data_IF_046661409077
#
_entry.id   IF_046661409077
#
_cell.length_a   1.000
_cell.length_b   1.000
_cell.length_c   1.000
_cell.angle_alpha   90.00
_cell.angle_beta   90.00
_cell.angle_gamma   90.00
#
_symmetry.space_group_name_H-M   'P 1'
#
loop_
_entity.id
_entity.type
_entity.pdbx_description
1 polymer ?
#
# COMPACT_ATOMS: atom_id res chain seq x y z
N UNK A 1 45.69 -4.11 -43.80
CA UNK A 1 45.05 -2.90 -43.69
C UNK A 1 43.95 -3.64 -43.40
N UNK A 2 43.36 -3.64 -42.32
CA UNK A 2 41.84 -4.38 -42.04
C UNK A 2 40.37 -3.22 -41.43
N UNK A 3 39.39 -3.48 -42.16
CA UNK A 3 38.91 -1.99 -42.00
C UNK A 3 38.34 -3.17 -40.47
N UNK A 4 37.87 -1.71 -39.30
CA UNK A 4 37.38 -2.29 -38.56
C UNK A 4 35.77 -2.12 -38.59
N UNK A 5 35.04 -2.77 -38.61
CA UNK A 5 33.46 -2.43 -38.95
C UNK A 5 33.03 -1.86 -37.43
N UNK A 6 31.45 -1.04 -38.43
CA UNK A 6 31.08 -0.12 -36.77
C UNK A 6 30.25 -1.16 -36.86
N UNK A 7 29.98 -1.61 -35.73
CA UNK A 7 28.91 -2.43 -34.74
C UNK A 7 29.00 -2.12 -33.17
N UNK A 8 30.17 -1.42 -33.35
CA UNK A 8 30.06 -1.07 -31.29
C UNK A 8 29.26 0.68 -31.01
N UNK A 9 28.82 1.27 -32.26
CA UNK A 9 28.09 3.12 -31.72
C UNK A 9 26.98 2.38 -31.89
N UNK A 10 26.38 1.49 -32.53
CA UNK A 10 24.90 0.78 -31.89
C UNK A 10 24.30 0.43 -30.31
N UNK A 11 25.09 -0.19 -29.71
CA UNK A 11 25.09 -0.33 -28.05
C UNK A 11 24.98 0.42 -27.26
N UNK A 12 25.87 1.96 -27.41
CA UNK A 12 25.77 3.03 -26.65
C UNK A 12 24.64 3.77 -26.81
N UNK A 13 23.54 3.53 -27.65
CA UNK A 13 22.30 4.66 -27.60
C UNK A 13 21.27 3.86 -27.43
N UNK A 14 20.92 2.09 -26.85
CA UNK A 14 20.40 1.43 -26.30
C UNK A 14 20.46 1.96 -24.74
N UNK A 15 21.35 1.78 -24.33
CA UNK A 15 21.04 2.09 -23.23
C UNK A 15 21.32 3.46 -22.13
N UNK A 16 21.09 4.44 -22.94
CA UNK A 16 20.70 5.85 -22.64
C UNK A 16 19.20 6.01 -22.60
N UNK A 17 18.81 5.34 -23.33
CA UNK A 17 17.03 5.12 -23.84
C UNK A 17 16.03 4.78 -22.59
N UNK A 18 17.18 3.84 -21.81
CA UNK A 18 16.19 3.40 -20.62
C UNK A 18 16.09 3.94 -19.44
N UNK A 19 17.60 5.01 -19.58
CA UNK A 19 17.20 5.61 -18.15
C UNK A 19 16.39 6.93 -18.20
N UNK A 20 16.31 7.29 -19.54
CA UNK A 20 14.91 8.57 -19.79
C UNK A 20 13.45 8.26 -19.05
N UNK A 21 12.92 7.18 -18.80
CA UNK A 21 11.50 6.41 -18.49
C UNK A 21 11.41 7.15 -16.93
N UNK A 22 12.38 6.99 -16.48
CA UNK A 22 11.87 7.17 -15.12
C UNK A 22 11.29 8.36 -14.46
N UNK A 23 12.25 9.65 -15.12
CA UNK A 23 12.17 10.75 -14.82
C UNK A 23 10.53 11.71 -15.04
N UNK A 24 9.88 11.14 -16.23
CA UNK A 24 8.91 11.91 -16.44
C UNK A 24 7.56 11.07 -15.89
N UNK A 25 7.70 10.26 -14.42
CA UNK A 25 6.79 9.60 -14.23
C UNK A 25 5.96 10.31 -12.57
N UNK A 26 7.08 11.40 -11.99
CA UNK A 26 6.74 12.01 -10.90
C UNK A 26 6.95 13.17 -11.33
N UNK A 27 6.03 14.06 -10.95
CA UNK A 27 6.02 15.64 -11.21
C UNK A 27 6.23 16.27 -10.17
N UNK A 28 7.54 17.08 -9.38
CA UNK A 28 7.86 18.39 -8.58
C UNK A 28 6.86 19.25 -8.76
N UNK A 29 5.90 19.77 -8.26
CA UNK A 29 5.26 21.11 -8.02
C UNK A 29 4.68 21.37 -6.88
N UNK A 30 4.32 22.66 -6.08
CA UNK A 30 3.89 23.19 -5.12
C UNK A 30 2.31 22.52 -5.14
N UNK A 31 1.76 22.26 -4.30
CA UNK A 31 0.35 22.16 -4.10
C UNK A 31 -0.18 22.08 -2.72
N UNK A 32 -0.98 21.52 -2.00
CA UNK A 32 -1.74 20.94 -0.91
C UNK A 32 0.08 21.36 0.28
N UNK A 33 -0.14 22.21 1.40
CA UNK A 33 0.85 22.14 2.28
C UNK A 33 1.06 20.73 3.26
N UNK A 34 -0.22 19.78 3.38
CA UNK A 34 -0.37 18.30 4.07
C UNK A 34 0.20 17.26 2.63
N UNK A 35 0.64 18.12 1.37
CA UNK A 35 1.25 16.81 0.46
C UNK A 35 2.56 17.05 0.55
N UNK A 36 3.42 16.38 0.03
CA UNK A 36 5.18 16.47 -0.45
C UNK A 36 5.42 16.94 -1.48
N UNK A 37 4.54 17.51 -2.43
CA UNK A 37 5.10 18.53 -3.57
C UNK A 37 5.31 17.71 -4.37
N UNK A 38 5.21 16.30 -4.29
CA UNK A 38 5.89 15.53 -5.32
C UNK A 38 3.97 14.80 -6.22
N UNK A 39 3.89 14.76 -7.23
CA UNK A 39 2.38 14.47 -7.86
C UNK A 39 2.78 12.83 -8.67
N UNK A 40 1.87 12.86 -8.54
CA UNK A 40 1.53 10.59 -9.48
C UNK A 40 0.61 10.57 -10.31
N UNK A 41 0.62 10.76 -11.06
CA UNK A 41 -0.82 10.39 -12.19
C UNK A 41 -1.89 11.35 -11.86
N UNK A 42 -1.48 12.58 -11.84
CA UNK A 42 -2.67 14.01 -11.42
C UNK A 42 -2.98 14.26 -10.10
N UNK A 43 -2.41 13.18 -9.10
CA UNK A 43 -2.74 13.95 -7.69
C UNK A 43 -1.91 13.84 -6.85
N UNK A 44 -1.66 14.62 -6.35
CA UNK A 44 -0.44 15.07 -5.17
C UNK A 44 -0.27 13.98 -4.29
N UNK A 45 0.79 13.33 -4.00
CA UNK A 45 1.12 12.51 -2.66
C UNK A 45 0.87 12.91 -1.23
N UNK A 46 0.25 12.91 -0.75
CA UNK A 46 0.04 12.80 0.81
C UNK A 46 1.39 13.24 1.76
N UNK A 47 1.38 13.58 2.88
CA UNK A 47 2.76 13.18 3.55
C UNK A 47 2.34 12.53 4.69
N UNK A 48 3.13 11.33 4.37
CA UNK A 48 3.18 10.15 5.69
C UNK A 48 2.82 10.55 6.90
N UNK A 49 2.09 9.93 7.71
CA UNK A 49 1.34 10.19 9.01
C UNK A 49 2.59 9.40 10.04
N UNK A 50 3.24 9.88 10.66
CA UNK A 50 4.50 9.54 11.66
C UNK A 50 3.70 8.84 13.28
N UNK A 51 4.57 8.28 13.65
CA UNK A 51 4.31 7.64 14.71
C UNK A 51 3.67 8.29 15.70
N UNK A 52 3.88 9.89 15.88
CA UNK A 52 2.78 11.13 16.79
C UNK A 52 1.36 10.48 16.37
N UNK A 53 0.89 9.50 15.29
CA UNK A 53 -0.67 9.28 15.00
C UNK A 53 -0.98 8.31 15.47
N UNK A 54 -0.55 7.41 16.43
CA UNK A 54 -0.77 6.41 16.67
C UNK A 54 -1.80 6.39 17.44
N UNK A 55 -2.71 7.98 18.47
CA UNK A 55 -3.82 7.73 18.91
C UNK A 55 -4.78 7.90 18.37
N UNK A 56 -4.45 8.17 17.15
CA UNK A 56 -5.75 8.32 16.25
C UNK A 56 -5.96 6.87 15.48
N UNK A 57 -5.28 6.31 14.98
CA UNK A 57 -5.50 4.99 14.63
C UNK A 57 -6.00 4.27 15.54
N UNK A 58 -5.52 3.92 17.33
CA UNK A 58 -6.58 3.23 17.98
C UNK A 58 -7.85 4.17 18.29
N UNK A 59 -8.38 4.83 17.64
CA UNK A 59 -9.59 5.77 18.39
C UNK A 59 -10.53 5.11 18.59
N UNK A 60 -11.61 4.94 19.76
CA UNK A 60 -12.40 4.01 19.89
C UNK A 60 -14.15 4.51 19.18
N UNK A 61 -13.91 5.66 17.86
CA UNK A 61 -14.75 6.23 17.07
C UNK A 61 -14.95 5.30 15.94
N UNK A 62 -13.18 4.59 15.20
CA UNK A 62 -12.98 3.92 13.96
C UNK A 62 -14.49 2.96 13.83
N UNK A 63 -15.13 2.08 14.74
CA UNK A 63 -15.93 1.42 14.53
C UNK A 63 -16.93 1.56 13.86
N UNK A 64 -17.75 2.64 14.27
CA UNK A 64 -18.72 3.93 14.03
C UNK A 64 -18.11 4.21 12.63
N UNK A 65 -16.94 4.55 12.49
CA UNK A 65 -16.48 5.87 11.43
C UNK A 65 -16.74 4.86 10.19
N UNK A 66 -15.73 3.56 10.15
CA UNK A 66 -15.30 2.66 9.17
C UNK A 66 -15.49 1.75 9.14
N UNK A 67 -16.39 0.96 10.29
CA UNK A 67 -16.98 0.05 10.30
C UNK A 67 -16.04 -1.46 10.09
N UNK A 68 -14.82 -1.26 10.73
CA UNK A 68 -13.91 -2.68 10.53
C UNK A 68 -14.24 -4.05 11.09
N UNK A 69 -15.10 -4.26 11.57
CA UNK A 69 -16.10 -5.50 11.66
C UNK A 69 -16.52 -6.13 10.61
N UNK A 70 -17.15 -4.73 9.64
CA UNK A 70 -17.74 -5.34 8.25
C UNK A 70 -16.21 -5.72 7.09
N UNK A 71 -15.54 -4.44 7.35
CA UNK A 71 -13.95 -4.40 6.33
C UNK A 71 -13.78 -6.14 6.79
N UNK A 72 -13.38 -6.67 7.94
CA UNK A 72 -12.79 -8.23 8.17
C UNK A 72 -13.19 -9.17 7.76
N UNK A 73 -14.90 -8.86 7.61
CA UNK A 73 -16.05 -9.74 7.16
C UNK A 73 -15.44 -9.76 5.82
N UNK A 74 -15.90 -8.95 4.73
CA UNK A 74 -15.38 -8.61 3.41
C UNK A 74 -14.13 -9.13 2.76
N UNK A 75 -13.35 -9.09 3.52
CA UNK A 75 -12.08 -10.05 3.74
C UNK A 75 -11.49 -11.56 3.37
N UNK A 76 -12.94 -12.10 3.82
CA UNK A 76 -13.42 -13.41 4.20
C UNK A 76 -11.75 -14.30 4.21
N UNK A 77 -11.61 -13.73 5.20
CA UNK A 77 -9.66 -14.30 5.57
C UNK A 77 -10.14 -16.08 6.27
N UNK A 78 -9.18 -16.97 5.64
CA UNK A 78 -9.32 -18.06 5.80
C UNK A 78 -7.91 -18.73 7.16
N UNK A 79 -8.56 -19.76 7.49
CA UNK A 79 -6.90 -20.20 8.76
C UNK A 79 -6.39 -20.80 7.11
N UNK A 80 -4.46 -20.55 7.59
CA UNK A 80 -3.34 -20.69 7.05
C UNK A 80 -3.12 -19.73 6.21
N UNK A 81 -4.06 -18.98 5.76
CA UNK A 81 -3.53 -17.53 5.04
C UNK A 81 -2.25 -16.88 5.60
N UNK A 82 -1.57 -16.50 4.46
CA UNK A 82 -0.65 -15.52 4.71
C UNK A 82 -0.80 -14.53 4.11
N UNK A 83 -1.30 -12.83 5.44
CA UNK A 83 -1.72 -11.85 4.64
C UNK A 83 -0.80 -10.46 5.47
N UNK A 84 -0.28 -9.38 4.30
CA UNK A 84 0.08 -8.57 4.29
C UNK A 84 -0.62 -7.40 4.81
N UNK A 85 -0.55 -6.49 6.14
CA UNK A 85 -0.87 -5.48 6.36
C UNK A 85 0.15 -4.40 5.82
N UNK A 86 -0.29 -3.41 5.16
CA UNK A 86 0.73 -2.82 4.45
C UNK A 86 0.49 -1.25 5.11
N UNK A 87 1.67 -0.33 5.73
CA UNK A 87 0.97 0.66 6.51
C UNK A 87 0.32 0.20 7.58
N UNK A 88 1.52 -0.84 8.46
CA UNK A 88 0.48 -1.48 9.50
C UNK A 88 0.58 -0.54 10.58
N UNK A 89 1.14 0.71 10.80
CA UNK A 89 1.07 1.77 12.06
C UNK A 89 1.30 0.86 13.09
N UNK A 90 0.18 1.29 13.79
CA UNK A 90 0.08 0.63 15.21
C UNK A 90 -0.28 -0.85 15.20
N UNK A 91 -0.25 -1.34 14.40
CA UNK A 91 -0.88 -2.53 14.11
C UNK A 91 -2.51 -3.06 14.46
N UNK A 92 -2.89 -1.97 14.36
CA UNK A 92 -4.67 -2.29 14.57
C UNK A 92 -5.41 -3.29 13.94
N UNK A 93 -4.90 -3.34 12.44
CA UNK A 93 -5.90 -4.58 11.83
C UNK A 93 -5.11 -5.79 11.72
N UNK A 94 -3.29 -5.36 12.20
CA UNK A 94 -2.71 -6.93 12.48
C UNK A 94 -3.33 -7.68 13.44
N UNK A 95 -3.13 -6.95 14.45
CA UNK A 95 -3.60 -7.84 15.29
C UNK A 95 -4.90 -8.14 15.19
N UNK A 96 -6.02 -7.67 14.66
CA UNK A 96 -7.96 -8.22 14.83
C UNK A 96 -7.43 -9.45 13.29
N UNK A 97 -6.27 -9.20 12.58
CA UNK A 97 -5.67 -10.64 11.47
C UNK A 97 -5.38 -11.60 11.63
N UNK A 98 -4.68 -11.64 12.93
CA UNK A 98 -3.77 -12.06 13.14
C UNK A 98 -4.74 -13.16 14.50
N UNK A 99 -5.75 -12.85 14.61
CA UNK A 99 -6.64 -13.79 15.44
C UNK A 99 -7.27 -14.71 14.28
N UNK A 100 -7.77 -14.41 13.09
CA UNK A 100 -8.27 -14.80 12.09
C UNK A 100 -7.45 -15.87 11.02
N UNK A 101 -6.50 -15.68 10.44
CA UNK A 101 -5.31 -16.14 10.62
C UNK A 101 -5.65 -17.76 10.62
N UNK A 102 -5.61 -18.25 11.77
CA UNK A 102 -5.40 -19.62 12.47
C UNK A 102 -3.71 -20.19 12.63
N UNK A 103 -3.48 -20.94 11.34
CA UNK A 103 -1.82 -21.49 11.69
C UNK A 103 -1.54 -20.38 10.33
N UNK A 104 -2.14 -19.62 9.58
CA UNK A 104 -1.26 -18.52 8.90
C UNK A 104 -0.30 -17.27 9.95
N UNK A 105 -0.16 -16.60 9.08
CA UNK A 105 0.79 -15.72 9.82
C UNK A 105 0.17 -14.09 9.19
N UNK A 106 0.57 -13.28 9.85
CA UNK A 106 0.40 -11.12 9.36
C UNK A 106 1.82 -10.99 9.16
N UNK A 107 2.09 -10.59 8.03
CA UNK A 107 3.35 -9.27 7.82
C UNK A 107 2.69 -8.23 8.12
N UNK A 108 3.21 -7.28 9.13
CA UNK A 108 3.04 -5.83 9.37
C UNK A 108 4.13 -4.85 9.06
N UNK A 109 4.12 -4.80 7.81
CA UNK A 109 4.39 -3.86 7.01
C UNK A 109 4.44 -2.36 7.17
N UNK A 110 5.75 -1.59 7.75
CA UNK A 110 5.43 -0.27 7.65
C UNK A 110 7.19 0.62 7.33
N UNK A 111 6.70 1.57 6.66
CA UNK A 111 8.13 1.96 6.21
C UNK A 111 9.35 3.26 7.73
N UNK A 112 8.28 3.35 8.91
CA UNK A 112 8.52 3.88 9.45
C UNK A 112 8.94 3.01 11.12
N UNK A 113 10.64 3.28 11.53
CA UNK A 113 11.11 2.06 12.08
C UNK A 113 10.53 2.38 13.66
N UNK A 114 10.32 3.72 13.64
CA UNK A 114 9.22 3.19 15.45
C UNK A 114 7.93 3.10 15.01
N UNK A 115 6.83 2.75 14.10
CA UNK A 115 6.41 2.21 14.33
C UNK A 115 6.54 1.08 13.96
N UNK A 116 7.59 0.06 13.48
CA UNK A 116 7.84 -1.10 13.46
C UNK A 116 8.67 -1.44 15.60
N UNK A 117 9.34 -0.23 15.84
CA UNK A 117 9.31 -0.45 17.35
C UNK A 117 8.37 -0.88 17.91
N UNK A 118 7.05 0.21 18.07
CA UNK A 118 6.19 0.37 18.54
C UNK A 118 5.35 -0.76 18.39
N UNK A 119 5.37 -1.91 17.22
CA UNK A 119 4.64 -3.19 16.77
C UNK A 119 5.19 -4.45 17.58
N UNK A 120 6.40 -4.28 17.57
CA UNK A 120 7.92 -5.21 18.61
C UNK A 120 6.82 -5.30 19.71
N UNK A 121 7.04 -4.12 20.40
CA UNK A 121 6.48 -4.33 21.98
C UNK A 121 4.68 -4.60 21.79
N UNK A 122 3.85 -3.95 20.95
CA UNK A 122 2.37 -4.61 21.33
C UNK A 122 2.38 -5.26 21.08
N UNK A 123 3.08 -6.87 20.13
CA UNK A 123 3.39 -7.94 19.91
C UNK A 123 3.96 -8.62 21.11
N UNK A 124 4.42 -8.56 21.76
CA UNK A 124 5.18 -8.99 22.97
C UNK A 124 3.94 -8.85 24.20
N UNK A 125 3.44 -7.64 24.58
CA UNK A 125 2.38 -7.31 25.10
C UNK A 125 1.20 -7.89 25.20
N UNK A 126 0.59 -8.28 23.78
CA UNK A 126 -0.83 -8.40 23.55
C UNK A 126 -0.30 -10.52 23.09
N UNK A 127 0.60 -10.94 23.38
CA UNK A 127 1.28 -11.95 22.62
C UNK A 127 0.82 -12.55 21.47
N UNK A 128 1.19 -11.84 20.74
CA UNK A 128 0.97 -12.02 19.48
C UNK A 128 1.50 -12.18 18.28
N UNK A 129 1.60 -14.04 18.56
CA UNK A 129 2.50 -14.71 17.66
C UNK A 129 2.54 -15.07 16.70
N UNK A 130 1.43 -14.52 15.88
CA UNK A 130 1.18 -14.46 14.16
C UNK A 130 1.46 -13.46 13.37
N UNK A 131 2.31 -12.28 14.17
CA UNK A 131 2.63 -11.06 13.20
C UNK A 131 3.68 -11.00 13.34
N UNK A 132 4.57 -10.64 12.09
CA UNK A 132 5.98 -10.55 11.89
C UNK A 132 5.91 -9.05 11.32
N UNK A 133 6.60 -8.16 12.19
CA UNK A 133 7.13 -6.55 11.77
C UNK A 133 7.57 -7.20 10.93
N UNK A 134 7.80 -5.99 9.61
CA UNK A 134 8.69 -5.83 8.49
C UNK A 134 9.18 -4.20 8.21
N UNK A 135 9.87 -3.67 8.25
CA UNK A 135 10.63 -2.78 8.35
C UNK A 135 10.57 -2.28 5.93
N UNK A 136 9.82 -2.31 6.19
CA UNK A 136 9.87 -1.46 3.91
C UNK A 136 10.79 -0.18 4.17
N UNK A 137 10.96 -0.15 2.67
CA UNK A 137 11.75 1.39 2.00
C UNK A 137 10.52 1.70 1.56
N UNK A 138 10.51 2.75 1.32
CA UNK A 138 9.43 3.61 0.30
C UNK A 138 9.20 3.20 -1.43
N UNK A 139 10.00 2.37 -1.65
CA UNK A 139 9.93 1.63 -3.02
C UNK A 139 9.68 -0.20 -3.05
N UNK A 140 10.25 -0.44 -2.25
CA UNK A 140 10.09 -2.22 -1.30
C UNK A 140 9.35 -2.57 -0.02
N UNK A 141 8.79 -3.82 -0.23
CA UNK A 141 7.81 -3.99 0.42
C UNK A 141 9.05 -5.09 1.68
N UNK A 142 9.62 -5.22 1.43
CA UNK A 142 11.01 -6.38 1.52
C UNK A 142 10.10 -7.79 1.85
N UNK A 143 8.90 -7.96 0.98
CA UNK A 143 8.80 -9.38 1.08
C UNK A 143 8.79 -10.25 0.27
N UNK A 144 9.32 -11.87 0.97
CA UNK A 144 9.78 -12.53 -1.14
C UNK A 144 8.33 -12.56 -1.81
N UNK A 145 9.22 -12.87 -3.12
CA UNK A 145 8.09 -12.88 -3.87
C UNK A 145 7.06 -14.34 -3.69
N UNK A 146 5.91 -14.07 -4.33
CA UNK A 146 4.59 -15.05 -4.50
C UNK A 146 5.10 -15.47 -2.44
N UNK A 147 4.89 -14.88 -1.76
CA UNK A 147 4.71 -15.20 -0.33
C UNK A 147 3.28 -14.91 0.01
N UNK A 148 2.58 -13.95 -0.54
CA UNK A 148 1.31 -13.49 0.20
C UNK A 148 0.07 -14.04 -0.23
N UNK A 149 -0.76 -14.45 0.23
CA UNK A 149 -1.88 -15.02 -0.36
C UNK A 149 -2.99 -13.36 -0.59
N UNK A 150 -2.79 -12.35 0.34
CA UNK A 150 -3.98 -11.76 0.08
C UNK A 150 -2.67 -9.87 0.84
N UNK A 151 -3.12 -9.23 0.74
CA UNK A 151 -2.70 -7.74 0.95
C UNK A 151 -3.94 -6.81 1.22
N UNK A 152 -3.39 -6.40 2.54
CA UNK A 152 -4.62 -5.26 3.00
C UNK A 152 -3.87 -3.63 3.01
N UNK A 153 -4.64 -2.84 2.74
CA UNK A 153 -3.51 -1.51 2.80
C UNK A 153 -5.44 -0.85 3.07
N UNK A 154 -5.21 0.11 4.21
CA UNK A 154 -5.89 0.92 5.10
C UNK A 154 -5.64 2.16 5.06
N UNK A 155 -6.24 3.31 4.60
CA UNK A 155 -6.14 4.43 4.26
C UNK A 155 -5.17 5.00 4.32
N UNK A 156 -3.79 4.12 3.07
CA UNK A 156 -2.16 4.55 3.49
C UNK A 156 -1.20 4.90 1.55
N UNK A 157 -2.04 3.90 1.31
CA UNK A 157 -2.10 4.22 -0.30
C UNK A 157 -1.32 5.81 -0.95
N UNK A 158 -2.61 6.44 -0.35
CA UNK A 158 -2.18 7.77 -0.80
C UNK A 158 -0.88 8.62 -0.35
N UNK A 159 -0.42 7.95 1.06
CA UNK A 159 0.48 8.36 1.43
C UNK A 159 2.24 8.07 0.89
N UNK A 160 1.95 6.99 -0.30
CA UNK A 160 3.55 6.32 -0.77
C UNK A 160 4.11 7.75 -1.55
N UNK A 161 5.16 7.89 -1.18
CA UNK A 161 5.71 8.17 -1.96
C UNK A 161 6.70 7.87 -3.34
N UNK A 162 6.37 6.70 -3.57
CA UNK A 162 6.66 5.81 -4.76
C UNK A 162 5.75 4.67 -4.90
N UNK A 163 4.33 5.42 -5.30
CA UNK A 163 3.56 4.46 -5.33
C UNK A 163 3.31 3.23 -6.49
N UNK A 164 3.97 3.53 -7.46
CA UNK A 164 4.22 2.50 -8.54
C UNK A 164 5.38 1.69 -8.60
N UNK A 165 6.57 2.34 -7.82
CA UNK A 165 7.78 0.97 -7.36
C UNK A 165 7.09 0.22 -6.80
N UNK A 166 6.12 0.68 -4.76
CA UNK A 166 5.82 0.24 -4.34
C UNK A 166 4.68 -0.69 -5.14
N UNK A 167 3.66 -0.41 -5.75
CA UNK A 167 2.81 -1.58 -6.75
C UNK A 167 3.55 -2.50 -7.11
N UNK A 168 4.27 -2.51 -7.89
CA UNK A 168 5.55 -3.43 -8.37
C UNK A 168 5.92 -4.16 -7.45
N UNK A 169 6.40 -3.59 -6.02
CA UNK A 169 6.56 -4.66 -5.08
C UNK A 169 5.54 -5.22 -4.36
N UNK A 170 4.46 -4.92 -4.15
CA UNK A 170 2.94 -5.75 -4.01
C UNK A 170 2.97 -6.71 -4.73
N UNK A 171 2.82 -6.26 -6.36
CA UNK A 171 2.53 -7.35 -6.98
C UNK A 171 3.64 -8.76 -7.14
N UNK A 172 4.52 -8.56 -6.82
CA UNK A 172 6.10 -8.97 -7.37
C UNK A 172 5.78 -10.18 -5.62
N UNK A 173 5.23 -9.74 -4.71
CA UNK A 173 5.11 -10.39 -3.53
C UNK A 173 3.90 -11.19 -3.13
N UNK A 174 2.74 -10.91 -3.77
CA UNK A 174 1.82 -11.78 -4.06
C UNK A 174 1.46 -13.12 -4.76
N UNK A 175 1.29 -13.80 -4.41
CA UNK A 175 0.58 -15.28 -5.52
C UNK A 175 0.15 -15.42 -6.52
N UNK A 176 0.78 -16.05 -7.32
CA UNK A 176 -0.69 -15.85 -8.63
C UNK A 176 -1.87 -16.82 -8.10
N UNK A 177 -2.98 -15.38 -8.35
CA UNK A 177 -4.57 -15.68 -7.81
C UNK A 177 -4.72 -14.90 -6.65
N UNK A 178 -3.48 -14.36 -6.16
CA UNK A 178 -3.62 -13.49 -4.72
C UNK A 178 -4.14 -12.23 -4.87
N UNK A 179 -4.39 -11.34 -3.98
CA UNK A 179 -5.87 -10.51 -4.09
C UNK A 179 -5.02 -9.02 -3.09
N UNK A 180 -4.98 -8.07 -3.94
CA UNK A 180 -4.90 -6.86 -2.99
C UNK A 180 -6.20 -6.61 -2.53
N UNK A 181 -6.56 -6.07 -1.53
CA UNK A 181 -7.27 -4.85 -1.12
C UNK A 181 -7.16 -3.55 -0.50
N UNK A 182 -7.15 -2.41 -0.99
CA UNK A 182 -7.04 -1.19 -1.26
C UNK A 182 -8.52 -0.49 -0.77
N UNK A 183 -8.60 -0.06 0.95
CA UNK A 183 -9.09 0.78 1.45
C UNK A 183 -8.95 2.01 1.22
N UNK A 184 -9.43 3.08 0.92
CA UNK A 184 -9.10 4.38 0.71
C UNK A 184 -10.34 5.30 0.91
N UNK A 185 -10.31 6.47 2.07
CA UNK A 185 -11.31 7.69 1.87
C UNK A 185 -11.82 7.92 0.53
N UNK A 186 -13.41 7.75 0.02
CA UNK A 186 -13.91 8.57 -0.90
C UNK A 186 -13.66 10.06 -0.92
N UNK A 187 -13.32 10.51 -1.53
CA UNK A 187 -12.85 11.69 -2.66
C UNK A 187 -14.05 12.33 -3.30
N UNK A 188 -14.95 11.12 -3.95
CA UNK A 188 -16.55 11.48 -4.15
C UNK A 188 -17.26 12.24 -3.08
N UNK A 189 -17.10 12.01 -2.09
CA UNK A 189 -18.19 12.30 -0.37
C UNK A 189 -17.49 13.60 0.03
N UNK A 190 -17.81 14.20 -0.24
CA UNK A 190 -17.59 15.74 0.71
C UNK A 190 -18.09 15.51 1.95
N UNK A 191 -18.79 14.48 2.64
CA UNK A 191 -19.78 14.62 3.56
C UNK A 191 -18.70 13.69 4.29
N UNK A 192 -17.80 13.26 3.95
CA UNK A 192 -16.70 12.38 4.73
C UNK A 192 -15.35 13.45 5.20
N UNK A 193 -15.46 13.15 6.79
CA UNK A 193 -14.87 14.72 7.41
C UNK A 193 -13.22 14.44 7.43
N UNK A 194 -12.72 14.12 5.85
CA UNK A 194 -11.05 13.99 5.96
C UNK A 194 -10.81 15.23 5.14
N UNK A 195 -9.42 15.52 5.10
CA UNK A 195 -8.77 16.13 4.18
C UNK A 195 -8.62 16.14 3.16
N UNK A 196 -8.56 16.82 2.04
CA UNK A 196 -8.73 15.97 0.57
C UNK A 196 -7.96 15.47 0.32
N UNK A 197 -6.73 15.55 0.60
CA UNK A 197 -5.08 14.71 0.39
C UNK A 197 -5.06 13.59 0.53
N UNK A 198 -5.77 13.17 1.93
CA UNK A 198 -6.21 12.17 2.41
C UNK A 198 -7.16 11.12 1.68
N UNK A 199 -7.75 12.16 0.11
CA UNK A 199 -9.09 11.53 -0.08
C UNK A 199 -8.72 10.54 -1.58
N UNK A 200 -9.07 9.36 -2.16
CA UNK A 200 -8.46 8.94 -2.85
C UNK A 200 -10.22 8.41 -3.97
N UNK A 201 -10.11 8.43 -5.10
CA UNK A 201 -10.94 8.28 -6.52
C UNK A 201 -10.72 6.63 -6.13
N UNK A 202 -11.97 6.33 -6.55
CA UNK A 202 -11.92 4.79 -7.06
C UNK A 202 -11.28 4.93 -8.64
N UNK A 203 -11.39 5.87 -9.35
CA UNK A 203 -11.31 5.73 -10.63
C UNK A 203 -9.53 6.11 -10.91
N UNK A 204 -8.80 7.17 -10.00
CA UNK A 204 -7.63 6.97 -9.89
C UNK A 204 -7.16 5.78 -9.22
N UNK A 205 -7.40 5.09 -7.80
CA UNK A 205 -6.70 3.85 -7.41
C UNK A 205 -7.01 3.05 -8.25
N UNK A 206 -7.90 2.32 -9.51
CA UNK A 206 -8.02 1.51 -10.72
C UNK A 206 -7.10 2.14 -11.48
N UNK A 207 -6.91 3.64 -11.89
CA UNK A 207 -5.67 3.62 -13.24
C UNK A 207 -4.24 3.64 -12.42
N UNK A 208 -4.31 3.69 -11.05
CA UNK A 208 -2.54 3.84 -10.94
C UNK A 208 -2.29 2.35 -10.33
N UNK A 209 -3.42 1.51 -10.20
CA UNK A 209 -2.90 0.02 -10.23
C UNK A 209 -2.65 -0.82 -11.40
N UNK A 210 -3.40 -0.42 -12.14
CA UNK A 210 -3.89 -0.89 -13.67
C UNK A 210 -2.45 -0.69 -14.39
N UNK A 211 -2.27 0.48 -13.79
CA UNK A 211 -0.55 0.83 -14.46
C UNK A 211 0.36 -0.24 -14.00
N UNK A 212 0.74 -0.62 -12.89
CA UNK A 212 1.62 -1.48 -12.35
C UNK A 212 1.24 -2.88 -12.34
N UNK A 213 -0.02 -3.29 -13.69
CA UNK A 213 0.09 -4.45 -14.21
C UNK A 213 -0.95 -4.91 -13.04
N UNK A 214 -1.84 -4.92 -11.96
CA UNK A 214 -2.89 -5.43 -11.54
C UNK A 214 -4.04 -5.15 -12.14
N UNK A 215 -4.92 -6.11 -12.25
CA UNK A 215 -6.19 -6.45 -12.45
C UNK A 215 -7.65 -5.64 -11.14
N UNK A 216 -8.48 -4.98 -11.94
CA UNK A 216 -8.90 -4.29 -10.94
C UNK A 216 -10.31 -5.42 -11.27
N UNK A 217 -11.22 -6.06 -9.72
CA UNK A 217 -12.05 -6.58 -10.08
C UNK A 217 -13.51 -6.45 -9.43
N UNK A 218 -13.38 -5.64 -8.50
CA UNK A 218 -14.59 -5.22 -8.05
C UNK A 218 -14.51 -4.18 -7.04
N UNK A 219 -15.55 -3.29 -6.70
CA UNK A 219 -15.78 -2.27 -5.58
C UNK A 219 -16.75 -2.59 -4.85
N UNK A 220 -16.74 -3.11 -3.45
CA UNK A 220 -17.47 -3.75 -2.26
C UNK A 220 -18.20 -2.17 -1.96
N UNK A 221 -19.04 -1.98 -2.53
CA UNK A 221 -19.32 -0.39 -1.53
C UNK A 221 -20.30 -0.23 -0.72
N UNK A 222 -19.81 -0.98 0.65
CA UNK A 222 -20.60 -0.75 1.68
C UNK A 222 -19.74 -0.47 3.23
N UNK A 223 -18.75 0.17 3.04
CA UNK A 223 -18.14 0.99 3.99
C UNK A 223 -19.03 1.95 4.45
N UNK A 224 -18.87 2.84 5.95
CA UNK A 224 -19.09 4.04 5.66
C UNK A 224 -18.87 5.52 4.87
N UNK A 225 -17.48 5.25 5.26
CA UNK A 225 -16.26 6.48 4.52
C UNK A 225 -15.16 6.03 3.27
N UNK A 226 -15.14 4.67 2.78
CA UNK A 226 -14.43 4.22 2.54
C UNK A 226 -14.45 3.58 1.04
N UNK A 227 -13.75 3.87 0.44
CA UNK A 227 -13.98 2.60 -0.96
C UNK A 227 -13.47 1.07 -0.38
N UNK A 228 -13.88 0.05 -0.82
CA UNK A 228 -13.28 -1.63 -0.52
C UNK A 228 -13.25 -1.61 -1.77
N UNK A 229 -11.58 -1.53 -2.41
CA UNK A 229 -10.99 -2.36 -3.90
C UNK A 229 -11.01 -3.44 -4.07
N UNK A 230 -10.85 -4.47 -4.50
CA UNK A 230 -10.41 -5.66 -4.92
C UNK A 230 -9.13 -5.90 -5.95
N UNK A 231 -8.21 -5.96 -6.21
CA UNK A 231 -7.36 -6.18 -6.82
C UNK A 231 -6.43 -7.39 -7.29
N UNK A 232 -6.36 -8.11 -8.16
CA UNK A 232 -5.69 -9.85 -9.01
C UNK A 232 -4.17 -9.03 -9.44
N UNK A 233 -3.42 -10.33 -9.03
CA UNK A 233 -2.34 -10.68 -9.89
C UNK A 233 -2.49 -11.08 -10.87
#
# INVERSE_FOLDING_TARGET
MQTLKPYILLFAFLSLSLFSLGQDRYKLRTGDPNGINKWYMGRQIAQVMSHYGIDWLEREEREMEENTSLLLKNLAVKPGMVIADIGAGSGYHSALLSKMVGTGKVFAVDVEPEMIAYLNERIKQEKLSRIVPVLSTEQNLSLPENSVDMMLLVDVYHEFSYPYEMALSMLAALKPGGKLVLVEFRSEDSAVPIKTIHKMSEAQAIKEFKAAGFRFDKNIDNLPWQHYLVFTK
#
